data_IF_077321647553
#
_entry.id   IF_077321647553
#
_cell.length_a   1.000
_cell.length_b   1.000
_cell.length_c   1.000
_cell.angle_alpha   90.00
_cell.angle_beta   90.00
_cell.angle_gamma   90.00
#
_symmetry.space_group_name_H-M   'P 1'
#
loop_
_entity.id
_entity.type
_entity.pdbx_description
1 polymer ?
#
# COMPACT_ATOMS: atom_id res chain seq x y z
N UNK A 1 4.36 -25.42 18.67
CA UNK A 1 3.35 -25.19 17.88
C UNK A 1 2.79 -23.02 17.71
N UNK A 2 4.08 -23.03 16.59
CA UNK A 2 4.31 -21.75 16.29
C UNK A 2 2.77 -20.76 16.05
N UNK A 3 3.17 -19.89 16.78
CA UNK A 3 1.84 -18.50 16.87
C UNK A 3 1.95 -18.15 15.87
N UNK A 4 1.35 -18.15 14.60
CA UNK A 4 0.82 -17.67 13.52
C UNK A 4 -0.21 -16.22 14.12
N UNK A 5 0.69 -14.86 14.12
CA UNK A 5 0.47 -13.66 13.87
C UNK A 5 -0.71 -13.02 13.27
N UNK A 6 -1.57 -13.15 14.16
CA UNK A 6 -3.08 -12.71 13.56
C UNK A 6 -2.77 -11.59 12.57
N UNK A 7 -2.27 -11.18 12.48
CA UNK A 7 -1.81 -9.90 12.00
C UNK A 7 -0.32 -9.85 11.54
N UNK A 8 -0.39 -9.00 10.11
CA UNK A 8 1.19 -8.72 9.10
C UNK A 8 0.79 -6.99 9.44
N UNK A 9 2.50 -6.35 9.91
CA UNK A 9 2.59 -5.18 9.69
C UNK A 9 3.47 -5.05 8.53
N UNK A 10 3.03 -3.82 7.30
CA UNK A 10 3.78 -3.83 6.11
C UNK A 10 3.85 -2.16 6.28
N UNK A 11 5.36 -1.56 5.58
CA UNK A 11 5.53 -0.55 5.60
C UNK A 11 4.97 -0.02 3.94
N UNK A 12 4.17 0.99 4.07
CA UNK A 12 3.89 1.77 2.78
C UNK A 12 4.66 2.87 2.14
N UNK A 13 4.93 3.14 1.05
CA UNK A 13 5.72 4.32 0.59
C UNK A 13 4.97 5.12 -0.35
N UNK A 14 4.81 6.60 -0.16
CA UNK A 14 3.71 7.04 -1.25
C UNK A 14 5.14 8.01 -1.79
N UNK A 15 4.69 7.95 -2.98
CA UNK A 15 5.43 8.93 -4.70
C UNK A 15 4.94 9.71 -5.14
N UNK A 16 5.46 10.75 -5.61
CA UNK A 16 4.77 12.08 -6.12
C UNK A 16 3.49 12.44 -5.99
N UNK A 17 2.42 12.34 -6.57
CA UNK A 17 1.31 12.92 -6.20
C UNK A 17 0.29 12.00 -5.45
N UNK A 18 0.80 10.72 -4.73
CA UNK A 18 0.08 9.79 -4.00
C UNK A 18 0.87 10.57 -2.69
N UNK A 19 2.08 10.57 -2.69
CA UNK A 19 2.75 11.67 -1.70
C UNK A 19 2.20 12.71 -1.29
N UNK A 20 1.57 13.37 -1.92
CA UNK A 20 1.35 14.84 -2.10
C UNK A 20 -0.43 14.67 -1.63
N UNK A 21 -0.87 13.65 -1.75
CA UNK A 21 -2.27 13.26 -1.72
C UNK A 21 -2.68 12.48 -0.03
N UNK A 22 -1.61 11.83 -0.18
CA UNK A 22 -1.40 11.31 1.49
C UNK A 22 -0.53 12.34 2.71
N UNK A 23 0.17 13.51 2.29
CA UNK A 23 1.12 14.26 3.13
C UNK A 23 2.45 13.23 3.65
N UNK A 24 2.26 12.22 3.67
CA UNK A 24 3.39 11.65 4.48
C UNK A 24 4.09 11.07 3.31
N UNK A 25 5.28 10.99 3.84
CA UNK A 25 6.04 9.92 2.81
C UNK A 25 6.14 8.60 3.01
N UNK A 26 5.93 8.04 4.10
CA UNK A 26 6.14 6.16 4.36
C UNK A 26 5.04 6.56 5.58
N UNK A 27 4.46 5.14 6.01
CA UNK A 27 3.99 4.87 7.05
C UNK A 27 3.85 3.10 7.35
N UNK A 28 3.65 2.55 8.34
CA UNK A 28 3.44 1.85 8.48
C UNK A 28 2.30 0.96 9.11
N UNK A 29 1.46 0.32 8.50
CA UNK A 29 0.03 -0.50 9.01
C UNK A 29 0.00 -2.00 9.07
N UNK A 30 -0.52 -2.16 10.29
CA UNK A 30 -1.34 -3.47 10.67
C UNK A 30 -2.40 -4.00 10.22
N UNK A 31 -2.71 -5.05 9.50
CA UNK A 31 -3.48 -5.44 8.63
C UNK A 31 -3.44 -7.22 9.15
N UNK A 32 -4.84 -7.59 8.69
CA UNK A 32 -4.78 -9.10 9.30
C UNK A 32 -4.25 -10.15 8.48
N UNK A 33 -3.91 -11.30 9.27
CA UNK A 33 -2.96 -12.54 8.28
C UNK A 33 -3.52 -12.72 7.16
N UNK A 34 -2.48 -12.63 6.01
CA UNK A 34 -3.60 -13.16 4.69
C UNK A 34 -4.25 -12.00 4.20
N UNK A 35 -4.30 -10.81 4.51
CA UNK A 35 -4.02 -9.37 3.55
C UNK A 35 -3.43 -9.43 2.40
N UNK A 36 -3.83 -8.70 1.45
CA UNK A 36 -3.96 -8.32 -0.02
C UNK A 36 -3.43 -7.42 0.01
N UNK A 37 -2.37 -7.03 -1.05
CA UNK A 37 -2.15 -5.16 -1.94
C UNK A 37 -3.49 -4.49 -1.63
N UNK A 38 -4.91 -4.95 -2.53
CA UNK A 38 -5.64 -4.72 -2.49
C UNK A 38 -6.32 -4.42 -0.85
N UNK A 39 -6.01 -5.08 0.12
CA UNK A 39 -6.78 -4.43 1.65
C UNK A 39 -6.11 -3.48 2.17
N UNK A 40 -4.58 -3.35 1.89
CA UNK A 40 -3.42 -2.44 2.24
C UNK A 40 -4.21 -0.71 1.43
N UNK A 41 -4.43 -0.99 0.27
CA UNK A 41 -4.77 -0.17 -0.52
C UNK A 41 -6.02 0.82 -0.05
N UNK A 42 -7.15 0.04 0.34
CA UNK A 42 -8.18 0.25 1.26
C UNK A 42 -7.94 1.04 2.37
N UNK A 43 -7.13 0.31 2.74
CA UNK A 43 -6.86 0.69 4.43
C UNK A 43 -6.43 1.83 4.53
N UNK A 44 -5.40 2.25 3.53
CA UNK A 44 -4.86 3.28 3.55
C UNK A 44 -5.77 4.76 2.56
N UNK A 45 -6.52 4.41 1.69
CA UNK A 45 -7.14 5.47 1.37
C UNK A 45 -8.46 6.14 2.21
N UNK A 46 -9.37 4.96 3.03
CA UNK A 46 -10.05 5.20 4.35
C UNK A 46 -8.85 6.31 5.59
N UNK A 47 -7.93 5.83 5.76
CA UNK A 47 -7.24 6.57 6.45
C UNK A 47 -6.85 8.00 5.86
N UNK A 48 -6.39 8.32 4.71
CA UNK A 48 -6.51 9.42 4.52
C UNK A 48 -7.24 10.56 3.82
N UNK A 49 -8.34 9.21 3.21
CA UNK A 49 -9.80 9.92 2.76
C UNK A 49 -9.80 10.18 1.11
N UNK A 50 -10.63 11.05 0.67
CA UNK A 50 -11.12 10.84 -1.08
C UNK A 50 -10.00 11.28 -1.71
N UNK A 51 -9.28 12.39 -1.45
CA UNK A 51 -8.08 12.84 -2.12
C UNK A 51 -6.86 11.77 -2.50
N UNK A 52 -6.40 10.37 -1.70
CA UNK A 52 -5.70 9.49 -1.31
C UNK A 52 -6.40 8.09 -2.72
N UNK A 53 -7.37 7.83 -1.92
CA UNK A 53 -8.93 7.36 -2.77
C UNK A 53 -8.76 7.21 -4.27
N UNK A 54 -8.50 8.75 -4.75
CA UNK A 54 -8.89 8.99 -6.13
C UNK A 54 -7.28 8.57 -7.10
N UNK A 55 -6.44 8.77 -6.16
CA UNK A 55 -5.33 8.73 -6.72
C UNK A 55 -4.58 7.76 -6.89
N UNK A 56 -5.09 6.49 -5.53
CA UNK A 56 -4.80 5.21 -5.80
C UNK A 56 -5.67 4.44 -6.93
N UNK A 57 -6.23 4.64 -7.50
CA UNK A 57 -7.20 4.07 -8.53
C UNK A 57 -6.26 3.84 -9.71
N UNK A 58 -5.36 5.08 -10.30
CA UNK A 58 -4.33 5.26 -11.22
C UNK A 58 -3.15 4.57 -11.11
N UNK A 59 -2.67 3.99 -9.81
CA UNK A 59 -1.20 3.92 -9.02
C UNK A 59 -1.17 2.72 -9.57
N UNK A 60 0.03 2.33 -9.77
CA UNK A 60 0.81 0.61 -9.51
C UNK A 60 1.47 0.63 -8.15
N UNK A 61 1.37 -0.39 -8.04
CA UNK A 61 1.90 -0.84 -6.72
C UNK A 61 3.18 -1.86 -6.91
N UNK A 62 4.05 -1.42 -6.26
CA UNK A 62 5.36 -2.67 -5.95
C UNK A 62 5.52 -3.37 -4.37
N UNK A 63 5.91 -4.90 -4.32
CA UNK A 63 5.69 -5.36 -3.05
C UNK A 63 7.02 -5.46 -3.41
N UNK A 64 8.15 -5.17 -2.67
CA UNK A 64 9.50 -5.47 -2.15
C UNK A 64 10.00 -4.76 -3.23
N UNK A 65 9.92 -4.15 -3.75
CA UNK A 65 10.38 -3.55 -5.39
C UNK A 65 10.07 -4.03 -6.65
N UNK A 66 9.02 -5.46 -6.10
CA UNK A 66 8.57 -6.09 -7.53
C UNK A 66 7.20 -5.43 -7.93
N UNK A 67 6.72 -5.10 -9.60
CA UNK A 67 5.22 -4.75 -9.69
C UNK A 67 4.32 -5.76 -9.63
N UNK A 68 3.52 -5.50 -8.69
CA UNK A 68 2.37 -5.89 -8.40
C UNK A 68 1.60 -6.07 -9.42
N UNK A 69 1.25 -7.26 -9.94
CA UNK A 69 0.10 -7.46 -11.50
C UNK A 69 -0.96 -7.79 -10.63
N UNK A 70 -1.07 -8.37 -9.57
CA UNK A 70 -2.76 -9.01 -9.06
C UNK A 70 -2.79 -8.20 -7.74
N UNK A 71 -3.90 -7.70 -7.84
CA UNK A 71 -3.96 -7.07 -6.10
C UNK A 71 -4.71 -7.88 -5.17
N UNK A 72 -5.03 -9.20 -5.66
CA UNK A 72 -4.50 -10.43 -4.93
C UNK A 72 -3.54 -10.79 -3.96
N UNK A 73 -2.60 -10.30 -4.43
CA UNK A 73 -1.26 -10.67 -4.10
C UNK A 73 -1.20 -10.82 -2.55
N UNK A 74 -0.61 -11.60 -1.59
CA UNK A 74 -0.58 -12.08 -0.07
C UNK A 74 0.78 -11.20 0.46
N UNK A 75 -0.43 -9.96 1.44
CA UNK A 75 1.07 -9.90 2.24
C UNK A 75 2.00 -10.34 3.38
N UNK A 76 3.08 -10.31 3.72
CA UNK A 76 3.73 -10.78 4.45
C UNK A 76 4.42 -9.84 5.44
N UNK A 77 4.62 -10.20 6.47
CA UNK A 77 4.98 -9.72 7.94
C UNK A 77 6.49 -8.78 7.47
N UNK A 78 6.40 -7.18 7.58
CA UNK A 78 7.70 -6.70 7.08
C UNK A 78 8.09 -6.44 5.60
N UNK A 79 6.95 -6.72 4.77
CA UNK A 79 6.93 -6.09 3.09
C UNK A 79 6.69 -4.77 3.06
N UNK A 80 7.46 -3.87 2.03
CA UNK A 80 7.73 -2.97 1.61
C UNK A 80 6.36 -2.66 0.87
N UNK A 81 5.50 -1.70 0.24
CA UNK A 81 4.21 -1.41 -0.61
C UNK A 81 5.06 -0.08 -1.43
N UNK A 82 4.91 -0.27 -2.38
CA UNK A 82 5.73 1.41 -2.79
C UNK A 82 4.96 1.52 -3.65
N UNK A 83 3.94 2.95 -3.53
CA UNK A 83 2.48 3.35 -4.30
C UNK A 83 3.12 4.41 -5.06
N UNK A 84 2.86 3.89 -6.63
CA UNK A 84 3.56 4.76 -7.43
C UNK A 84 2.66 5.66 -8.69
N UNK A 85 2.10 6.49 -8.15
CA UNK A 85 0.76 7.45 -9.22
C UNK A 85 1.72 7.00 -10.51
N UNK A 86 0.92 7.01 -11.70
CA UNK A 86 1.56 7.19 -12.98
C UNK A 86 2.69 8.68 -13.41
N UNK A 87 3.15 8.27 -13.77
CA UNK A 87 3.79 9.67 -13.95
C UNK A 87 3.33 10.37 -14.59
N UNK A 88 3.09 11.58 -14.15
CA UNK A 88 3.02 13.11 -14.66
C UNK A 88 3.58 13.58 -15.44
N UNK A 89 4.12 13.19 -16.18
CA UNK A 89 5.24 14.17 -17.15
C UNK A 89 4.67 14.92 -17.86
N UNK A 90 4.86 16.40 -17.16
CA UNK A 90 4.31 17.34 -18.26
C UNK A 90 4.82 17.49 -19.57
#
# INVERSE_FOLDING_TARGET
MTRVSDKVTIQVRYFAGARAAAGIQEENIALPAGATVADAARAVSERHGEKLSGVLTACSFLLDGIAVRSPATRLSDGTQLDVLPPFAGG
#
